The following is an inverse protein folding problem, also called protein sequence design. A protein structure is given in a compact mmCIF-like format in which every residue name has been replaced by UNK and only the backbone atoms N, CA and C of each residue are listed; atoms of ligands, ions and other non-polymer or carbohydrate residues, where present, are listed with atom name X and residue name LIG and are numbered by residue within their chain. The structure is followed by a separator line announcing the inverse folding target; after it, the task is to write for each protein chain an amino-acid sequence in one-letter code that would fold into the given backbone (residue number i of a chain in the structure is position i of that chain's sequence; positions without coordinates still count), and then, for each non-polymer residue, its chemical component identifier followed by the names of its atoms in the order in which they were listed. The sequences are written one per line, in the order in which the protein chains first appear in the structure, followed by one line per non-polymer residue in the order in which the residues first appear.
data_IF_863072373070
#
_entry.id   IF_863072373070
#
_cell.length_a   1.000
_cell.length_b   1.000
_cell.length_c   1.000
_cell.angle_alpha   90.00
_cell.angle_beta   90.00
_cell.angle_gamma   90.00
#
_symmetry.space_group_name_H-M   'P 1'
#
loop_
_entity.id
_entity.type
_entity.pdbx_description
1 polymer ?
#
# COMPACT_ATOMS: atom_id res chain seq x y z
N UNK A 1 4.60 -14.83 30.01
CA UNK A 1 4.59 -13.37 30.79
C UNK A 1 4.42 -12.61 30.06
N UNK A 2 3.67 -11.64 30.76
CA UNK A 2 3.04 -10.22 30.62
C UNK A 2 3.90 -9.06 30.28
N UNK A 3 4.08 -8.55 28.88
CA UNK A 3 4.73 -7.50 29.03
C UNK A 3 3.61 -6.04 28.72
N UNK A 4 4.25 -4.95 29.02
CA UNK A 4 3.71 -3.96 29.59
C UNK A 4 4.19 -2.59 28.61
N UNK A 5 4.00 -2.19 27.84
CA UNK A 5 4.99 -0.56 26.91
C UNK A 5 3.79 0.13 27.72
N UNK A 6 5.05 1.63 27.46
CA UNK A 6 4.43 3.03 28.06
C UNK A 6 4.45 4.05 26.84
N UNK A 7 3.69 4.17 26.20
CA UNK A 7 3.68 4.64 25.08
C UNK A 7 2.97 6.43 24.95
N UNK A 8 3.70 7.13 24.43
CA UNK A 8 3.44 8.84 24.62
C UNK A 8 3.15 8.60 22.82
N UNK A 9 2.51 9.69 22.37
CA UNK A 9 2.08 10.31 21.28
C UNK A 9 2.18 11.94 21.41
N UNK A 10 2.79 12.18 20.32
CA UNK A 10 3.19 14.07 20.26
C UNK A 10 2.84 14.42 18.60
N UNK A 11 1.61 15.34 18.85
CA UNK A 11 1.59 16.08 17.61
C UNK A 11 1.39 17.71 17.15
N UNK A 12 1.98 18.23 17.12
CA UNK A 12 2.28 19.62 16.52
C UNK A 12 1.89 20.22 15.11
N UNK A 13 1.58 21.21 14.88
CA UNK A 13 0.43 21.79 13.30
C UNK A 13 0.68 23.12 13.77
N UNK A 14 1.03 23.63 12.43
CA UNK A 14 0.58 24.91 12.14
C UNK A 14 0.08 24.90 10.73
N UNK A 15 -1.15 25.94 10.67
CA UNK A 15 -1.11 26.14 8.78
C UNK A 15 -1.57 27.97 8.81
N UNK A 16 -1.05 27.89 8.18
CA UNK A 16 -0.37 29.34 7.37
C UNK A 16 -1.23 30.01 6.27
N UNK A 17 -2.07 30.55 6.06
CA UNK A 17 -3.15 31.16 4.83
C UNK A 17 -2.40 32.65 3.98
N UNK A 18 -2.02 32.24 3.07
CA UNK A 18 -1.73 33.28 2.30
C UNK A 18 -2.70 33.94 1.44
N UNK A 19 -3.59 34.91 1.62
CA UNK A 19 -4.95 35.57 1.00
C UNK A 19 -5.77 34.49 0.86
N UNK A 20 -6.24 34.68 -0.30
CA UNK A 20 -7.64 33.52 -1.32
C UNK A 20 -7.07 32.72 -2.08
N UNK A 21 -5.52 32.04 -2.41
CA UNK A 21 -4.86 31.05 -3.50
C UNK A 21 -3.82 30.21 -2.68
N UNK A 22 -3.84 30.55 -1.38
CA UNK A 22 -2.64 29.61 -0.93
C UNK A 22 -2.50 28.93 0.71
N UNK A 23 -2.34 27.93 0.57
CA UNK A 23 -2.66 27.43 2.48
C UNK A 23 -1.08 26.57 2.23
N UNK A 24 -0.82 26.54 3.30
CA UNK A 24 0.87 25.91 3.93
C UNK A 24 0.40 25.43 5.41
N UNK A 25 0.78 24.23 5.39
CA UNK A 25 0.61 23.02 6.80
C UNK A 25 1.82 22.56 7.16
N UNK A 26 2.27 22.67 8.42
CA UNK A 26 3.24 22.10 8.71
C UNK A 26 3.23 21.04 9.61
N UNK A 27 3.90 20.31 9.63
CA UNK A 27 3.18 19.04 11.00
C UNK A 27 4.50 18.45 11.28
N UNK A 28 4.88 17.88 12.99
CA UNK A 28 5.62 17.37 13.42
C UNK A 28 4.54 16.32 13.97
N UNK A 29 4.66 14.96 13.78
CA UNK A 29 4.01 13.77 14.70
C UNK A 29 5.10 12.53 15.54
N UNK A 30 5.59 12.43 16.71
CA UNK A 30 5.89 11.32 17.37
C UNK A 30 5.01 10.73 17.57
N UNK A 31 4.60 9.01 16.80
CA UNK A 31 3.65 7.97 17.13
C UNK A 31 4.64 6.69 17.76
N UNK A 32 4.04 5.84 18.62
CA UNK A 32 4.75 4.86 19.43
C UNK A 32 3.56 3.75 18.35
N UNK A 33 4.43 2.24 18.17
CA UNK A 33 3.56 1.56 18.16
C UNK A 33 3.85 -0.12 18.99
N UNK A 34 3.51 -0.40 20.21
CA UNK A 34 3.58 -1.35 20.56
C UNK A 34 3.71 -3.21 19.59
N UNK A 35 4.54 -3.52 19.94
CA UNK A 35 4.93 -5.11 19.19
C UNK A 35 3.53 -5.89 19.26
N UNK A 36 3.12 -6.29 17.78
CA UNK A 36 1.69 -6.93 17.63
C UNK A 36 2.08 -8.57 19.06
N UNK A 37 0.37 -9.28 18.82
CA UNK A 37 0.94 -10.69 19.23
C UNK A 37 1.85 -11.42 18.66
N UNK A 38 1.94 -11.54 17.40
CA UNK A 38 2.53 -11.93 16.61
C UNK A 38 4.03 -11.84 16.32
N UNK A 39 4.39 -10.62 16.17
CA UNK A 39 5.60 -10.11 16.68
C UNK A 39 6.05 -10.53 17.77
N UNK A 40 5.86 -10.77 18.73
CA UNK A 40 6.52 -11.26 20.05
C UNK A 40 6.50 -12.84 20.07
N UNK A 41 5.17 -13.09 19.92
CA UNK A 41 4.86 -14.60 20.52
C UNK A 41 4.67 -15.99 19.53
N UNK A 42 4.98 -15.57 18.05
CA UNK A 42 5.27 -16.96 16.79
C UNK A 42 6.27 -17.44 17.71
N UNK A 43 6.20 -18.58 17.89
CA UNK A 43 7.62 -19.43 18.33
C UNK A 43 8.08 -20.77 17.43
N UNK A 44 7.53 -20.30 16.27
CA UNK A 44 7.70 -21.38 15.04
C UNK A 44 7.64 -20.71 13.48
N UNK A 45 8.65 -20.80 12.91
CA UNK A 45 9.07 -20.85 11.31
C UNK A 45 8.52 -22.31 10.73
N UNK A 46 7.58 -23.20 11.07
CA UNK A 46 7.39 -23.96 10.42
C UNK A 46 5.94 -23.48 9.52
N UNK A 47 6.28 -24.40 8.29
CA UNK A 47 5.22 -24.19 7.27
C UNK A 47 3.85 -23.99 7.52
N UNK A 48 3.39 -24.87 8.91
CA UNK A 48 2.15 -25.37 8.84
C UNK A 48 1.60 -23.97 9.97
N UNK A 49 2.48 -23.53 10.77
CA UNK A 49 2.18 -21.93 11.60
C UNK A 49 1.90 -20.90 10.41
N UNK A 50 3.19 -21.04 9.31
CA UNK A 50 3.09 -20.10 8.77
C UNK A 50 1.74 -19.17 7.84
N UNK A 51 1.39 -20.65 7.35
CA UNK A 51 -0.13 -20.71 6.63
C UNK A 51 -1.38 -20.14 7.49
N UNK A 52 -1.27 -20.98 8.45
CA UNK A 52 -2.29 -20.44 9.43
C UNK A 52 -2.27 -18.74 10.14
N UNK A 53 -0.94 -18.07 10.19
CA UNK A 53 -1.08 -16.63 10.72
C UNK A 53 -0.32 -15.89 9.38
N UNK A 54 -0.29 -15.80 8.52
CA UNK A 54 0.46 -15.01 7.30
C UNK A 54 -0.08 -13.41 7.44
N UNK A 55 0.12 -13.07 8.28
CA UNK A 55 0.09 -11.84 9.52
C UNK A 55 1.17 -10.89 8.24
N UNK A 56 1.87 -10.97 8.20
CA UNK A 56 2.89 -10.47 6.93
C UNK A 56 2.24 -10.49 5.46
N UNK A 57 2.10 -11.42 5.33
CA UNK A 57 1.07 -11.29 3.46
C UNK A 57 2.13 -11.52 2.90
N UNK A 58 3.64 -12.14 3.08
CA UNK A 58 4.61 -12.36 2.27
C UNK A 58 4.85 -13.44 2.42
N UNK A 59 4.11 -14.77 3.04
CA UNK A 59 4.40 -16.31 2.78
C UNK A 59 5.54 -16.77 3.33
N UNK A 60 6.22 -16.12 4.42
CA UNK A 60 7.15 -16.44 5.11
C UNK A 60 6.97 -16.85 5.97
N UNK A 61 7.96 -17.52 6.42
CA UNK A 61 8.21 -18.17 8.17
C UNK A 61 8.40 -17.15 9.56
N UNK A 62 7.86 -16.50 10.53
CA UNK A 62 8.55 -15.83 11.07
C UNK A 62 8.41 -16.55 12.62
N UNK A 63 9.53 -15.75 13.48
CA UNK A 63 10.16 -16.04 15.06
C UNK A 63 9.93 -14.78 15.67
N UNK A 64 8.98 -14.76 16.42
CA UNK A 64 8.88 -13.68 17.41
C UNK A 64 10.39 -13.44 18.50
N UNK A 65 9.66 -12.26 18.92
CA UNK A 65 10.81 -11.71 19.80
C UNK A 65 10.19 -11.47 21.31
N UNK A 66 9.91 -11.72 22.17
CA UNK A 66 9.46 -11.39 23.51
C UNK A 66 10.09 -10.19 23.56
N UNK A 67 11.07 -9.54 24.28
CA UNK A 67 12.15 -8.49 23.86
C UNK A 67 11.58 -6.88 23.34
N UNK A 68 11.22 -7.64 21.88
CA UNK A 68 10.82 -5.88 21.17
C UNK A 68 10.60 -4.74 21.96
N UNK A 69 10.91 -3.48 21.82
CA UNK A 69 10.67 -2.31 21.84
C UNK A 69 9.52 -1.76 20.81
N UNK A 70 8.83 -1.42 21.55
CA UNK A 70 7.69 -0.59 20.52
C UNK A 70 8.66 0.56 19.64
N UNK A 71 8.17 0.39 18.49
CA UNK A 71 8.53 1.56 17.55
C UNK A 71 8.19 3.01 17.20
N UNK A 72 9.00 3.62 17.15
CA UNK A 72 8.91 5.23 17.85
C UNK A 72 8.81 6.03 16.18
N UNK A 73 8.04 6.66 15.61
CA UNK A 73 7.99 6.79 14.32
C UNK A 73 8.17 8.39 14.91
N UNK A 74 9.27 9.36 14.39
CA UNK A 74 9.06 10.87 14.23
C UNK A 74 8.94 11.39 12.30
N UNK A 75 7.80 11.62 12.51
CA UNK A 75 7.39 12.76 10.83
C UNK A 75 7.45 13.98 11.25
N UNK A 76 8.06 14.50 10.14
CA UNK A 76 7.68 15.98 9.75
C UNK A 76 7.19 15.79 8.11
N UNK A 77 5.93 17.21 8.21
CA UNK A 77 5.20 16.41 7.40
C UNK A 77 4.88 18.29 6.56
N UNK A 78 4.82 18.09 5.53
CA UNK A 78 4.41 19.83 4.97
C UNK A 78 3.41 19.80 3.80
N UNK A 79 2.18 20.43 3.82
CA UNK A 79 1.08 21.08 3.07
C UNK A 79 1.50 21.65 2.10
N UNK A 80 1.51 22.09 0.65
CA UNK A 80 1.18 23.28 0.13
C UNK A 80 -0.11 22.84 -1.13
N UNK A 81 -0.84 24.00 -0.59
CA UNK A 81 -2.40 23.54 -1.27
C UNK A 81 -2.55 25.68 -1.86
N UNK A 82 -2.50 25.17 -3.49
CA UNK A 82 -2.45 26.40 -4.32
C UNK A 82 -4.05 26.25 -4.72
N UNK A 83 -4.76 26.90 -4.87
CA UNK A 83 -6.37 26.71 -5.23
C UNK A 83 -6.55 28.19 -5.98
N UNK A 84 -8.04 28.40 -6.36
CA UNK A 84 -7.97 29.65 -7.20
C UNK A 84 -9.19 30.00 -5.66
N UNK A 85 -9.55 31.06 -5.22
CA UNK A 85 -10.65 32.13 -4.53
C UNK A 85 -12.02 30.98 -4.33
N UNK A 86 -12.42 30.55 -5.29
CA UNK A 86 -13.73 29.63 -5.12
C UNK A 86 -13.29 28.29 -5.59
N UNK A 87 -12.13 27.76 -5.27
CA UNK A 87 -11.52 26.13 -5.64
C UNK A 87 -11.98 25.89 -6.96
N UNK A 88 -12.26 26.65 -7.77
CA UNK A 88 -12.34 25.87 -9.66
C UNK A 88 -10.98 25.03 -9.56
N UNK A 89 -9.86 25.44 -9.53
CA UNK A 89 -8.62 24.69 -9.56
C UNK A 89 -8.08 24.64 -8.38
N UNK A 90 -7.49 23.68 -8.07
CA UNK A 90 -6.78 23.26 -7.04
C UNK A 90 -5.18 22.42 -7.45
N UNK A 91 -4.05 22.44 -6.51
CA UNK A 91 -3.06 22.27 -6.67
C UNK A 91 -2.36 21.30 -5.56
N UNK A 92 -2.18 20.02 -4.94
CA UNK A 92 -1.65 20.18 -3.26
C UNK A 92 -0.70 19.33 -3.79
N UNK A 93 0.97 19.42 -3.19
CA UNK A 93 1.73 18.83 -2.73
C UNK A 93 2.27 18.61 -1.32
N UNK A 94 2.25 17.02 -0.95
CA UNK A 94 2.33 17.17 0.43
C UNK A 94 3.56 15.97 0.72
N UNK A 95 4.72 16.56 0.70
CA UNK A 95 6.07 16.02 1.24
C UNK A 95 5.90 15.79 2.35
N UNK A 96 6.89 14.42 2.99
CA UNK A 96 7.02 14.40 4.41
C UNK A 96 8.50 13.22 4.13
N UNK A 97 8.58 13.22 5.43
CA UNK A 97 9.86 12.46 6.20
C UNK A 97 10.04 12.14 7.26
N UNK A 98 10.03 10.66 7.26
CA UNK A 98 9.82 9.83 8.81
C UNK A 98 11.37 9.00 9.08
N UNK A 99 11.82 9.20 10.32
CA UNK A 99 12.63 8.46 10.81
C UNK A 99 12.04 7.81 12.43
N UNK A 100 11.76 6.28 11.94
CA UNK A 100 11.32 5.13 12.26
C UNK A 100 12.78 4.58 13.65
N UNK A 101 12.72 4.92 15.19
CA UNK A 101 14.07 4.00 15.95
C UNK A 101 12.84 2.67 16.05
N UNK A 102 13.48 1.97 16.34
CA UNK A 102 13.21 0.35 17.34
C UNK A 102 11.78 0.10 16.40
N UNK A 103 11.94 -0.06 14.96
CA UNK A 103 11.60 -0.21 13.59
C UNK A 103 11.37 -1.68 14.09
N UNK A 104 10.25 -2.63 13.49
CA UNK A 104 10.32 -3.79 13.59
C UNK A 104 10.16 -4.47 12.37
N UNK A 105 11.51 -4.84 12.17
CA UNK A 105 11.68 -5.33 10.95
C UNK A 105 11.80 -6.78 11.01
N UNK A 106 12.35 -7.68 9.72
CA UNK A 106 12.58 -9.17 10.19
C UNK A 106 13.99 -9.37 9.52
N UNK A 107 14.57 -9.87 9.97
CA UNK A 107 16.40 -10.29 9.16
C UNK A 107 16.61 -12.61 9.28
N UNK A 108 16.54 -12.80 8.32
CA UNK A 108 16.91 -14.21 8.03
C UNK A 108 17.38 -14.68 8.91
N UNK A 109 17.23 -15.87 9.47
CA UNK A 109 17.24 -16.93 10.09
C UNK A 109 18.48 -17.43 9.23
N UNK A 110 19.70 -17.33 9.72
CA UNK A 110 20.78 -17.91 9.50
C UNK A 110 20.74 -19.19 9.92
N UNK A 111 22.12 -20.31 9.37
CA UNK A 111 21.76 -21.82 10.11
C UNK A 111 22.93 -21.85 11.33
N UNK A 112 23.16 -20.68 11.47
CA UNK A 112 24.64 -20.62 12.74
C UNK A 112 24.00 -19.58 13.89
N UNK A 113 23.19 -20.18 14.96
CA UNK A 113 23.24 -19.37 16.28
C UNK A 113 22.13 -18.64 16.35
N UNK A 114 21.08 -18.02 15.58
CA UNK A 114 20.18 -17.21 16.13
C UNK A 114 19.09 -18.46 17.34
N UNK A 115 18.89 -18.23 18.11
CA UNK A 115 18.08 -19.19 19.55
C UNK A 115 16.26 -19.00 18.69
N UNK A 116 16.37 -20.39 18.10
CA UNK A 116 14.72 -20.54 18.02
C UNK A 116 14.78 -20.48 16.55
N UNK A 117 15.58 -20.56 15.63
CA UNK A 117 15.81 -20.44 14.38
C UNK A 117 16.47 -21.93 13.75
N UNK A 118 16.35 -22.63 14.55
CA UNK A 118 16.61 -23.95 14.46
C UNK A 118 16.36 -24.84 13.31
N UNK A 119 17.02 -25.71 12.32
CA UNK A 119 15.97 -26.70 11.66
C UNK A 119 16.71 -27.01 10.51
N UNK A 120 17.38 -27.77 9.74
CA UNK A 120 17.75 -28.23 8.20
C UNK A 120 16.04 -27.48 7.41
N UNK A 121 16.11 -26.24 6.90
CA UNK A 121 15.36 -26.13 6.17
C UNK A 121 15.63 -26.41 4.69
N UNK A 122 14.85 -27.65 4.02
CA UNK A 122 15.00 -28.33 2.74
C UNK A 122 13.82 -27.62 1.84
N UNK A 123 14.87 -26.87 0.85
CA UNK A 123 13.74 -26.29 0.45
C UNK A 123 12.29 -26.99 -0.80
N UNK A 124 11.39 -26.82 -0.78
CA UNK A 124 10.85 -27.03 -1.56
C UNK A 124 10.98 -27.09 -2.82
N UNK A 125 11.54 -27.39 -4.18
CA UNK A 125 11.89 -27.05 -4.94
C UNK A 125 10.41 -26.31 -5.61
N UNK A 126 9.27 -26.24 -4.94
CA UNK A 126 8.07 -25.24 -5.61
C UNK A 126 7.82 -24.21 -4.91
N UNK A 127 8.62 -23.77 -4.22
CA UNK A 127 9.01 -22.81 -2.87
C UNK A 127 10.09 -21.68 -3.00
N UNK A 128 10.46 -21.67 -4.27
CA UNK A 128 11.52 -20.40 -4.42
C UNK A 128 11.49 -19.55 -3.55
N UNK A 129 10.75 -18.73 -3.47
CA UNK A 129 10.44 -17.34 -2.09
C UNK A 129 10.56 -17.43 -0.71
N UNK A 130 9.79 -18.82 -0.29
CA UNK A 130 10.10 -19.18 1.48
C UNK A 130 11.43 -18.91 1.92
N UNK A 131 11.22 -17.71 2.47
CA UNK A 131 12.58 -17.68 3.68
C UNK A 131 11.84 -17.72 5.15
N UNK A 132 12.84 -18.13 5.94
CA UNK A 132 12.54 -18.17 7.23
C UNK A 132 13.16 -16.66 8.15
N UNK A 133 12.28 -16.32 8.96
CA UNK A 133 12.64 -14.32 9.63
C UNK A 133 12.65 -14.78 10.91
N UNK A 134 13.33 -13.63 11.93
CA UNK A 134 13.02 -13.46 13.07
C UNK A 134 12.70 -12.07 13.26
N UNK A 135 11.87 -11.49 13.66
CA UNK A 135 11.39 -10.43 14.28
C UNK A 135 13.19 -9.67 15.03
N UNK A 136 13.20 -8.50 14.63
CA UNK A 136 14.26 -7.52 15.27
C UNK A 136 13.74 -6.12 15.16
N UNK A 137 14.24 -5.47 16.08
CA UNK A 137 14.12 -3.83 16.37
C UNK A 137 15.34 -3.40 15.25
N UNK A 138 14.92 -2.51 14.58
CA UNK A 138 15.71 -1.67 13.24
C UNK A 138 15.68 -0.49 13.25
N UNK A 139 16.76 0.20 12.84
CA UNK A 139 16.15 1.98 12.14
C UNK A 139 15.75 1.62 11.12
N UNK A 140 14.71 2.60 10.80
CA UNK A 140 14.32 2.74 8.93
C UNK A 140 13.45 4.24 9.14
N UNK A 141 13.86 5.09 7.63
CA UNK A 141 13.45 6.36 7.24
C UNK A 141 12.52 5.89 5.91
N UNK A 142 11.41 6.83 6.16
CA UNK A 142 10.79 6.86 5.00
C UNK A 142 10.40 8.29 4.50
N UNK A 143 10.20 8.59 2.89
CA UNK A 143 9.75 9.71 2.90
C UNK A 143 9.04 9.76 1.21
N UNK A 144 8.50 10.49 1.03
CA UNK A 144 7.18 10.70 0.05
C UNK A 144 7.00 12.00 -0.44
N UNK A 145 6.23 11.86 -1.52
CA UNK A 145 5.34 12.95 -1.57
C UNK A 145 4.36 12.51 -2.68
N UNK A 146 3.18 13.39 -1.88
CA UNK A 146 1.61 12.85 -2.80
C UNK A 146 1.65 14.32 -3.38
N UNK A 147 0.84 14.12 -4.80
CA UNK A 147 0.80 15.15 -5.66
C UNK A 147 -0.86 15.21 -5.63
N UNK A 148 -1.37 16.23 -5.83
CA UNK A 148 -3.48 15.93 -6.14
C UNK A 148 -3.72 17.36 -6.51
N UNK A 149 -4.64 17.29 -7.99
CA UNK A 149 -5.35 18.55 -8.29
C UNK A 149 -6.41 18.11 -9.41
N UNK A 150 -6.85 19.07 -9.41
CA UNK A 150 -7.95 19.62 -10.25
C UNK A 150 -8.30 21.10 -11.15
N UNK A 151 -8.41 21.26 -11.79
CA UNK A 151 -9.05 21.78 -12.89
C UNK A 151 -9.86 22.14 -13.83
N UNK A 152 -10.60 22.91 -14.26
CA UNK A 152 -11.88 23.04 -15.51
C UNK A 152 -10.99 23.17 -17.10
N UNK A 153 -11.13 22.06 -17.69
CA UNK A 153 -10.51 22.12 -19.23
C UNK A 153 -11.07 23.45 -19.72
N UNK A 154 -12.31 23.78 -19.89
CA UNK A 154 -13.50 24.53 -20.62
C UNK A 154 -15.09 23.79 -20.29
N UNK A 155 -15.66 25.13 -21.06
CA UNK A 155 -17.05 24.75 -21.51
C UNK A 155 -17.65 25.03 -22.67
N UNK A 156 -18.58 23.80 -23.28
CA UNK A 156 -18.94 23.60 -24.47
C UNK A 156 -19.91 23.48 -24.44
N UNK A 157 -20.82 23.64 -25.74
CA UNK A 157 -21.74 22.99 -26.18
C UNK A 157 -22.43 21.34 -25.17
N UNK A 158 -21.45 20.62 -25.26
CA UNK A 158 -21.81 19.47 -24.93
C UNK A 158 -21.44 19.26 -23.19
N UNK A 159 -20.93 20.48 -22.56
CA UNK A 159 -20.75 20.48 -21.30
C UNK A 159 -19.58 21.12 -20.79
N UNK A 160 -19.22 20.53 -19.45
CA UNK A 160 -18.20 20.74 -18.56
C UNK A 160 -17.29 19.98 -18.41
N UNK A 161 -16.09 20.25 -19.24
CA UNK A 161 -14.93 19.44 -19.54
C UNK A 161 -14.02 19.74 -17.84
N UNK A 162 -13.03 18.59 -16.98
CA UNK A 162 -12.35 18.89 -16.29
C UNK A 162 -11.22 17.83 -15.89
N UNK A 163 -9.98 18.03 -15.43
CA UNK A 163 -9.13 16.92 -15.26
C UNK A 163 -8.66 17.10 -13.85
N UNK A 164 -8.61 15.56 -13.53
CA UNK A 164 -8.24 15.53 -12.03
C UNK A 164 -6.83 14.40 -11.96
N UNK A 165 -6.14 14.37 -11.07
CA UNK A 165 -4.75 14.17 -11.08
C UNK A 165 -4.68 13.60 -9.34
N UNK A 166 -4.14 12.55 -9.44
CA UNK A 166 -3.00 11.90 -8.18
C UNK A 166 -1.66 11.41 -8.73
N UNK A 167 -1.14 11.70 -8.08
CA UNK A 167 0.55 11.12 -7.77
C UNK A 167 1.12 10.71 -6.39
N UNK A 168 1.48 9.42 -6.07
CA UNK A 168 2.13 9.29 -4.82
C UNK A 168 3.20 8.55 -5.16
N UNK A 169 4.31 8.80 -4.02
CA UNK A 169 5.55 8.50 -4.34
C UNK A 169 6.06 8.07 -2.82
N UNK A 170 6.42 7.17 -2.58
CA UNK A 170 7.00 6.27 -1.62
C UNK A 170 8.15 5.80 -1.54
N UNK A 171 9.29 5.93 -0.48
CA UNK A 171 10.30 5.37 -0.04
C UNK A 171 10.62 4.94 0.62
N UNK A 172 11.04 3.71 1.62
CA UNK A 172 11.19 3.14 2.76
C UNK A 172 12.54 2.38 2.57
N UNK A 173 13.10 2.78 3.44
CA UNK A 173 14.74 1.88 3.31
C UNK A 173 14.84 1.44 4.98
N UNK A 174 15.56 -0.04 5.24
CA UNK A 174 15.93 -0.16 6.84
C UNK A 174 17.20 0.48 6.80
N UNK A 175 17.64 1.20 7.68
CA UNK A 175 18.93 1.75 7.83
C UNK A 175 20.02 1.16 8.76
N UNK A 176 19.61 0.30 9.02
CA UNK A 176 20.90 -0.87 9.71
C UNK A 176 21.24 -1.57 8.56
N UNK A 177 20.63 -2.47 7.78
CA UNK A 177 20.53 -3.54 6.81
C UNK A 177 20.94 -2.91 5.47
N UNK A 178 20.59 -1.67 5.35
CA UNK A 178 20.24 -1.24 3.51
C UNK A 178 19.81 -1.81 2.60
N UNK A 179 18.54 -2.41 3.64
CA UNK A 179 17.52 -3.25 2.37
C UNK A 179 16.42 -2.40 2.55
N UNK A 180 15.70 -2.62 1.33
CA UNK A 180 14.18 -1.27 1.41
C UNK A 180 13.46 -2.25 2.50
N UNK A 181 12.05 -1.69 2.02
CA UNK A 181 11.25 -1.60 3.21
C UNK A 181 10.60 -2.90 2.24
N UNK A 182 9.74 -3.66 3.34
CA UNK A 182 8.39 -4.37 3.06
C UNK A 182 7.35 -4.10 2.51
N UNK A 183 6.99 -4.12 1.37
CA UNK A 183 4.91 -3.75 1.50
C UNK A 183 5.10 -2.03 0.62
N UNK A 184 6.30 -1.47 0.40
CA UNK A 184 5.82 -0.33 -0.46
C UNK A 184 5.74 -0.25 -1.82
N UNK A 185 4.33 1.05 -1.86
CA UNK A 185 3.87 1.13 -2.75
C UNK A 185 4.86 1.19 -3.54
N UNK A 186 4.93 1.17 -5.42
CA UNK A 186 5.67 2.25 -6.33
C UNK A 186 5.52 3.45 -6.99
N UNK A 187 5.84 4.04 -7.23
CA UNK A 187 5.38 5.48 -8.18
C UNK A 187 4.02 4.85 -8.74
N UNK A 188 2.87 5.45 -8.35
CA UNK A 188 1.93 5.59 -8.87
C UNK A 188 0.86 6.65 -9.18
N UNK A 189 0.21 6.99 -10.23
CA UNK A 189 -0.91 8.09 -10.50
C UNK A 189 -2.05 7.51 -10.73
N UNK A 190 -2.85 8.46 -10.97
CA UNK A 190 -4.26 8.69 -11.86
C UNK A 190 -4.35 9.92 -12.56
N UNK A 191 -5.51 9.43 -13.40
CA UNK A 191 -5.64 10.87 -13.89
C UNK A 191 -7.12 10.60 -14.62
N UNK A 192 -7.77 11.72 -14.35
CA UNK A 192 -9.34 11.61 -14.70
C UNK A 192 -9.57 12.68 -15.44
N UNK A 193 -10.17 12.44 -16.48
CA UNK A 193 -10.83 13.48 -17.66
C UNK A 193 -12.67 13.21 -16.78
N UNK A 194 -13.19 14.39 -16.40
CA UNK A 194 -14.59 14.30 -15.77
C UNK A 194 -15.00 15.35 -17.19
N UNK A 195 -16.20 14.83 -17.47
CA UNK A 195 -17.43 15.59 -18.16
C UNK A 195 -19.01 15.62 -17.51
N UNK A 196 -19.23 16.85 -17.58
CA UNK A 196 -20.46 16.76 -16.91
C UNK A 196 -21.76 17.51 -17.80
N UNK A 197 -22.79 17.16 -18.02
CA UNK A 197 -23.96 17.61 -19.01
C UNK A 197 -25.24 17.34 -18.56
N UNK A 198 -26.29 17.98 -18.43
CA UNK A 198 -27.28 17.95 -18.21
C UNK A 198 -28.12 16.87 -17.54
N UNK A 199 -27.49 16.63 -16.14
CA UNK A 199 -27.62 15.48 -15.18
C UNK A 199 -26.39 14.36 -15.42
N UNK A 200 -25.89 14.59 -16.32
CA UNK A 200 -25.27 13.17 -16.41
C UNK A 200 -23.29 13.80 -16.06
N UNK A 201 -23.16 12.81 -14.98
CA UNK A 201 -21.35 12.99 -15.01
C UNK A 201 -20.80 11.66 -15.50
N UNK A 202 -20.24 11.67 -16.33
CA UNK A 202 -19.29 10.81 -16.62
C UNK A 202 -17.35 11.30 -16.18
N UNK A 203 -16.31 10.18 -16.32
CA UNK A 203 -14.93 10.04 -15.99
C UNK A 203 -14.53 8.77 -16.74
N UNK A 204 -13.05 8.92 -17.37
CA UNK A 204 -12.48 8.25 -18.08
C UNK A 204 -11.21 8.45 -17.29
N UNK A 205 -10.98 7.12 -16.46
CA UNK A 205 -9.61 7.38 -15.44
C UNK A 205 -8.31 6.66 -16.00
N UNK A 206 -7.59 6.90 -16.24
CA UNK A 206 -5.83 6.18 -16.92
C UNK A 206 -5.43 6.04 -15.00
N UNK A 207 -5.11 4.55 -14.44
CA UNK A 207 -4.25 4.06 -13.59
C UNK A 207 -3.18 4.25 -14.43
N UNK A 208 -1.55 4.51 -13.77
CA UNK A 208 -0.26 3.93 -14.41
C UNK A 208 -0.05 3.49 -12.90
N UNK A 209 0.76 2.15 -12.86
CA UNK A 209 1.50 2.21 -11.89
C UNK A 209 3.08 1.78 -12.20
N UNK A 210 4.06 1.98 -11.86
CA UNK A 210 5.49 1.57 -11.69
C UNK A 210 5.49 0.23 -11.35
N UNK A 211 6.29 -0.94 -12.17
CA UNK A 211 6.94 -2.08 -11.90
C UNK A 211 7.86 -1.77 -10.11
N UNK A 212 7.93 -2.93 -9.48
CA UNK A 212 8.36 -3.05 -8.39
C UNK A 212 9.12 -3.98 -8.27
N UNK A 213 10.65 -2.94 -8.11
CA UNK A 213 11.92 -3.94 -8.44
C UNK A 213 12.77 -3.36 -7.29
N UNK A 214 12.07 -2.11 -6.31
CA UNK A 214 12.61 -2.34 -5.22
C UNK A 214 12.04 -2.69 -3.91
N UNK A 215 11.99 -4.25 -3.38
CA UNK A 215 11.43 -4.96 -2.55
C UNK A 215 12.38 -5.86 -1.36
N UNK A 216 12.09 -6.11 -0.03
CA UNK A 216 13.01 -6.30 0.72
C UNK A 216 13.49 -7.80 0.28
N UNK A 217 15.06 -7.77 0.42
CA UNK A 217 15.85 -8.39 0.23
C UNK A 217 15.75 -9.47 1.20
N UNK A 218 15.73 -9.09 2.50
CA UNK A 218 15.28 -10.16 3.94
C UNK A 218 14.19 -11.30 3.28
N UNK A 219 13.12 -10.62 2.93
CA UNK A 219 11.95 -11.23 3.01
C UNK A 219 11.61 -11.69 1.94
N UNK A 220 12.75 -11.90 0.54
CA UNK A 220 12.48 -12.20 -0.55
C UNK A 220 11.24 -11.78 -1.34
N UNK A 221 10.92 -10.44 -0.87
CA UNK A 221 9.83 -9.69 -1.52
C UNK A 221 9.28 -9.84 -3.00
N UNK A 222 8.46 -10.07 -3.53
CA UNK A 222 8.28 -10.79 -4.96
C UNK A 222 8.07 -9.63 -6.02
N UNK A 223 8.79 -9.26 -7.21
CA UNK A 223 9.05 -8.21 -8.21
C UNK A 223 7.60 -8.45 -8.67
N UNK A 224 6.98 -7.34 -9.24
CA UNK A 224 5.77 -7.09 -9.83
C UNK A 224 6.17 -6.42 -11.08
N UNK A 225 5.93 -6.52 -12.63
CA UNK A 225 5.85 -5.76 -13.48
C UNK A 225 4.63 -4.75 -13.37
N UNK A 226 5.37 -3.35 -13.76
CA UNK A 226 4.64 -1.85 -13.75
C UNK A 226 2.98 -2.69 -14.94
N UNK A 227 2.15 -1.45 -14.39
CA UNK A 227 0.70 -1.70 -15.47
C UNK A 227 0.02 -0.56 -15.27
N UNK A 228 -0.74 -0.26 -16.47
CA UNK A 228 -1.49 0.83 -16.75
C UNK A 228 -2.71 0.36 -17.12
N UNK A 229 -3.99 0.90 -16.23
CA UNK A 229 -5.58 0.09 -16.76
C UNK A 229 -6.11 1.52 -16.61
N UNK A 230 -7.32 1.40 -17.91
CA UNK A 230 -8.30 2.53 -18.17
C UNK A 230 -9.74 1.98 -17.47
N UNK A 231 -10.18 3.01 -17.20
CA UNK A 231 -11.81 3.14 -16.32
C UNK A 231 -12.47 3.77 -16.67
N UNK A 232 -13.70 3.18 -17.07
CA UNK A 232 -15.19 4.16 -17.23
C UNK A 232 -16.08 4.36 -16.53
N UNK A 233 -16.62 5.47 -16.11
CA UNK A 233 -17.59 5.94 -15.12
C UNK A 233 -18.88 6.55 -15.75
N UNK A 234 -19.78 6.50 -15.25
CA UNK A 234 -20.71 7.30 -16.00
C UNK A 234 -21.92 7.02 -15.18
N UNK A 235 -22.26 8.24 -14.73
CA UNK A 235 -24.14 8.17 -13.85
C UNK A 235 -25.10 9.04 -14.47
N UNK A 236 -26.00 9.22 -14.43
CA UNK A 236 -27.29 10.21 -14.11
C UNK A 236 -28.44 10.62 -13.35
N UNK A 237 -28.48 11.64 -13.07
CA UNK A 237 -29.21 12.30 -11.81
C UNK A 237 -30.42 12.65 -12.48
N UNK A 238 -31.40 11.99 -11.97
CA UNK A 238 -33.15 12.57 -12.62
C UNK A 238 -33.09 13.62 -10.60
N UNK A 239 -34.74 14.01 -10.44
CA UNK A 239 -34.99 14.45 -9.00
C UNK A 239 -34.85 13.78 -7.98
N UNK A 240 -34.85 12.55 -7.93
CA UNK A 240 -34.83 11.53 -6.79
C UNK A 240 -33.98 10.47 -6.98
N UNK A 241 -33.26 9.75 -8.55
CA UNK A 241 -32.91 9.03 -8.51
C UNK A 241 -31.70 9.31 -9.21
N UNK A 242 -30.51 8.61 -8.55
CA UNK A 242 -29.23 8.72 -9.38
C UNK A 242 -28.95 7.23 -10.07
N UNK A 243 -28.69 6.97 -11.28
CA UNK A 243 -28.32 6.09 -11.50
C UNK A 243 -26.46 5.72 -11.65
N UNK A 244 -25.76 4.80 -11.54
CA UNK A 244 -24.43 5.24 -11.53
C UNK A 244 -24.11 3.70 -12.53
N UNK A 245 -23.46 3.84 -13.62
CA UNK A 245 -22.45 2.27 -13.95
C UNK A 245 -20.63 2.84 -13.87
N UNK A 246 -20.21 1.55 -14.45
CA UNK A 246 -19.23 1.93 -14.73
C UNK A 246 -18.65 0.22 -14.87
N UNK A 247 -16.95 0.57 -15.55
CA UNK A 247 -16.13 -0.14 -16.18
C UNK A 247 -14.88 0.14 -15.51
N UNK A 248 -14.50 -0.82 -14.82
CA UNK A 248 -13.13 -1.33 -14.36
C UNK A 248 -12.01 -2.24 -15.31
N UNK A 249 -10.87 -1.74 -15.59
CA UNK A 249 -10.12 -2.24 -16.67
C UNK A 249 -10.53 -2.72 -17.65
N UNK A 250 -10.86 -1.84 -18.26
CA UNK A 250 -11.77 -1.65 -19.75
C UNK A 250 -11.07 -2.52 -20.37
N UNK A 251 -9.74 -2.78 -20.84
CA UNK A 251 -9.04 -3.55 -21.49
C UNK A 251 -8.46 -4.87 -21.27
N UNK A 252 -9.53 -5.41 -20.18
CA UNK A 252 -8.73 -6.44 -19.50
C UNK A 252 -7.75 -7.33 -19.47
N UNK A 253 -6.92 -6.09 -18.84
CA UNK A 253 -5.57 -6.80 -18.20
C UNK A 253 -5.15 -7.11 -17.16
N UNK A 254 -4.24 -8.43 -17.93
CA UNK A 254 -3.92 -8.92 -16.61
C UNK A 254 -2.77 -8.02 -16.22
N UNK A 255 -2.13 -7.83 -14.52
CA UNK A 255 -1.34 -7.62 -14.03
C UNK A 255 -1.60 -8.07 -12.15
N UNK A 256 -0.17 -8.06 -11.53
CA UNK A 256 -0.17 -8.20 -10.07
C UNK A 256 -0.14 -7.07 -9.51
N UNK A 257 -0.66 -7.17 -8.05
CA UNK A 257 -0.47 -6.13 -6.94
C UNK A 257 0.60 -6.27 -6.39
N UNK A 258 1.29 -4.93 -6.62
CA UNK A 258 2.81 -4.14 -6.10
C UNK A 258 2.91 -4.65 -4.54
N UNK A 259 1.80 -4.67 -3.62
CA UNK A 259 1.19 -4.77 -2.05
C UNK A 259 0.62 -5.99 -2.11
N UNK A 260 0.40 -6.95 -3.33
CA UNK A 260 -0.62 -7.80 -2.56
C UNK A 260 0.38 -9.16 -1.75
N UNK A 261 1.57 -8.82 -1.79
CA UNK A 261 2.11 -9.97 -0.90
C UNK A 261 2.19 -11.23 -1.97
N UNK A 262 2.53 -12.43 -1.21
CA UNK A 262 2.44 -13.97 -2.03
C UNK A 262 1.23 -14.57 -1.50
N UNK A 263 0.79 -14.87 -3.18
CA UNK A 263 -0.72 -16.13 -2.85
C UNK A 263 -0.15 -17.39 -2.33
N UNK A 264 -0.98 -17.50 -0.83
CA UNK A 264 -0.56 -18.85 -0.55
C UNK A 264 -1.86 -19.59 -0.67
N UNK A 265 -2.74 -19.54 -1.52
CA UNK A 265 -4.30 -20.36 -2.06
C UNK A 265 -4.18 -21.46 -1.24
N UNK A 266 -5.41 -21.75 -1.23
CA UNK A 266 -5.63 -23.20 -0.55
C UNK A 266 -5.33 -24.65 -1.72
N UNK A 267 -4.72 -25.06 -0.88
CA UNK A 267 -4.21 -26.58 -1.92
C UNK A 267 -2.66 -26.46 -2.29
N UNK A 268 -1.79 -24.75 -1.91
CA UNK A 268 -0.91 -25.24 -2.08
C UNK A 268 0.06 -25.61 -0.68
N UNK A 269 -0.93 -25.36 0.28
CA UNK A 269 -0.30 -24.65 1.39
C UNK A 269 -0.56 -26.50 2.71
N UNK A 270 -1.89 -27.41 1.72
CA UNK A 270 -1.42 -28.35 2.70
C UNK A 270 -2.30 -29.74 2.00
N UNK A 271 -1.69 -29.15 0.65
CA UNK A 271 -1.61 -31.11 -0.48
C UNK A 271 -0.38 -30.53 -0.96
N UNK A 272 0.60 -31.99 -0.68
CA UNK A 272 1.56 -31.77 -1.64
C UNK A 272 1.25 -31.54 -2.69
N UNK A 273 2.07 -30.72 -3.88
CA UNK A 273 1.66 -30.62 -5.23
C UNK A 273 1.60 -31.54 -6.42
N UNK A 274 0.86 -32.40 -5.67
CA UNK A 274 0.17 -33.42 -7.04
C UNK A 274 -0.85 -33.27 -7.89
N UNK A 275 -1.17 -32.25 -8.10
CA UNK A 275 -2.28 -31.94 -8.77
C UNK A 275 -1.84 -30.56 -9.63
N UNK A 276 -0.84 -30.24 -10.70
CA UNK A 276 -0.57 -29.70 -11.48
C UNK A 276 -1.21 -28.45 -11.57
N UNK A 277 -2.36 -27.68 -10.69
CA UNK A 277 -3.00 -26.65 -11.33
C UNK A 277 -3.39 -25.28 -10.24
N UNK A 278 -2.44 -26.18 -8.87
CA UNK A 278 -2.63 -24.86 -7.81
C UNK A 278 -1.39 -24.06 -7.98
N UNK A 279 -1.42 -22.69 -7.96
CA UNK A 279 -0.10 -21.36 -7.83
C UNK A 279 1.01 -21.95 -7.32
N UNK A 280 1.96 -21.52 -7.62
CA UNK A 280 3.15 -21.83 -6.49
C UNK A 280 3.27 -21.35 -5.64
N UNK A 281 3.94 -21.43 -4.16
CA UNK A 281 3.95 -20.79 -2.85
C UNK A 281 4.93 -19.54 -3.99
N UNK A 282 4.71 -18.39 -3.33
CA UNK A 282 5.29 -16.85 -3.72
C UNK A 282 5.06 -16.63 -4.93
N UNK A 283 3.91 -16.78 -5.61
CA UNK A 283 3.58 -16.24 -6.69
C UNK A 283 2.82 -15.32 -6.01
N UNK A 284 2.91 -13.73 -7.13
CA UNK A 284 2.28 -12.77 -6.69
C UNK A 284 0.62 -12.77 -6.97
N UNK A 285 0.47 -11.87 -5.99
CA UNK A 285 -1.53 -11.65 -6.28
C UNK A 285 -1.73 -10.73 -7.22
N UNK A 286 -2.74 -11.91 -8.31
CA UNK A 286 -2.99 -11.00 -9.63
C UNK A 286 -4.15 -10.00 -9.12
N UNK A 287 -4.34 -9.13 -9.96
CA UNK A 287 -5.45 -7.91 -9.67
C UNK A 287 -6.67 -8.44 -10.18
N UNK A 288 -7.68 -7.29 -10.33
CA UNK A 288 -9.05 -7.95 -10.85
C UNK A 288 -8.85 -7.67 -12.36
N UNK A 289 -9.39 -8.77 -13.10
CA UNK A 289 -9.94 -8.51 -14.36
C UNK A 289 -10.67 -7.94 -14.54
N UNK A 290 -11.61 -7.53 -16.12
CA UNK A 290 -12.26 -6.36 -16.25
C UNK A 290 -13.83 -6.49 -15.30
N UNK A 291 -13.97 -5.57 -14.61
CA UNK A 291 -15.21 -5.71 -13.65
C UNK A 291 -16.48 -4.72 -14.08
N UNK A 292 -17.82 -5.08 -13.96
CA UNK A 292 -18.81 -4.09 -14.50
C UNK A 292 -19.79 -3.95 -13.23
N UNK A 293 -19.74 -2.85 -12.87
CA UNK A 293 -20.49 -2.82 -11.49
C UNK A 293 -22.38 -1.72 -12.06
N UNK A 294 -23.15 -1.77 -11.30
CA UNK A 294 -24.25 -0.62 -11.51
C UNK A 294 -24.91 -0.68 -10.41
N UNK A 295 -25.22 1.07 -10.00
CA UNK A 295 -25.83 1.01 -8.64
C UNK A 295 -27.19 2.14 -9.11
N UNK A 296 -27.93 1.96 -8.02
CA UNK A 296 -29.22 3.07 -8.01
C UNK A 296 -29.45 3.57 -6.71
N UNK A 297 -29.04 4.83 -6.61
CA UNK A 297 -29.50 5.81 -5.56
C UNK A 297 -30.87 6.28 -5.50
N UNK A 298 -31.46 6.20 -4.27
CA UNK A 298 -32.94 7.02 -4.41
C UNK A 298 -32.64 7.78 -3.44
N UNK A 299 -33.12 9.04 -3.47
CA UNK A 299 -33.39 9.73 -2.32
C UNK A 299 -34.75 10.42 -1.77
N UNK A 300 -35.44 10.01 -0.69
CA UNK A 300 -37.09 9.99 -0.20
C UNK A 300 -37.02 11.41 0.07
#
# INVERSE_FOLDING_TARGET
RSKTDKNWDFTAMTRYTRGAGMDVELGFARKVRSPNLYERYTWSTATMMMIMNNTAGDGNGYLGDVNLEPEKAHTLAATFDWHAADRAWEFRASPYYTHVDDYIDAVRCSAAGMAGCSGTYVPNPSTTSFVRLKYVNQTARLYGIDLSGKMPLGQTGMGVFGLKGLLNYTNGRNTDTDDDLYNIMPLNAKLTLTHQHGGWDNGIELVMVKGKNDGSDARNEIETSGYNLVNLRGSHSWKQVRVDVGVENLFDKFYYLPTGGAYIGQGTTMSTAAVGVVPQWGTAVPGMGRSIYAGVNYKF
#
